data_IF_814811934744
#
_entry.id   IF_814811934744
#
_cell.length_a   1.000
_cell.length_b   1.000
_cell.length_c   1.000
_cell.angle_alpha   90.00
_cell.angle_beta   90.00
_cell.angle_gamma   90.00
#
_symmetry.space_group_name_H-M   'P 1'
#
loop_
_entity.id
_entity.type
_entity.pdbx_description
1 polymer ?
#
# COMPACT_ATOMS: atom_id res chain seq x y z
N UNK A 1 26.08 -48.03 -3.91
CA UNK A 1 27.23 -48.06 -3.18
C UNK A 1 26.46 -48.19 -1.98
N UNK A 2 27.46 -49.53 -0.86
CA UNK A 2 26.67 -49.35 0.63
C UNK A 2 26.87 -48.24 1.59
N UNK A 3 25.93 -48.01 2.39
CA UNK A 3 25.92 -46.89 3.48
C UNK A 3 27.46 -47.20 4.13
N UNK A 4 27.71 -48.09 4.70
CA UNK A 4 28.98 -48.65 5.63
C UNK A 4 30.54 -47.95 4.55
N UNK A 5 30.47 -48.54 3.44
CA UNK A 5 31.46 -48.49 2.82
C UNK A 5 31.24 -46.50 2.56
N UNK A 6 30.24 -45.56 2.44
CA UNK A 6 30.22 -44.15 2.58
C UNK A 6 30.42 -43.92 4.28
N UNK A 7 30.14 -44.15 5.07
CA UNK A 7 30.59 -44.20 6.70
C UNK A 7 32.52 -44.17 6.78
N UNK A 8 32.62 -45.33 6.59
CA UNK A 8 34.45 -45.59 5.97
C UNK A 8 35.13 -44.52 5.04
N UNK A 9 34.72 -43.82 3.91
CA UNK A 9 34.84 -42.75 3.00
C UNK A 9 34.78 -41.39 4.22
N UNK A 10 34.16 -41.38 5.28
CA UNK A 10 34.12 -40.15 5.15
C UNK A 10 35.34 -39.37 6.12
N UNK A 11 36.12 -40.15 6.83
CA UNK A 11 36.93 -39.92 7.73
C UNK A 11 38.61 -39.78 6.91
N UNK A 12 38.32 -40.38 5.79
CA UNK A 12 39.74 -40.65 5.03
C UNK A 12 39.75 -39.64 3.80
N UNK A 13 38.90 -39.51 3.05
CA UNK A 13 38.68 -38.49 1.88
C UNK A 13 38.92 -37.33 2.11
N UNK A 14 39.51 -36.43 1.22
CA UNK A 14 39.11 -34.81 1.04
C UNK A 14 38.30 -34.51 0.90
N UNK A 15 38.12 -32.60 1.32
CA UNK A 15 36.72 -32.26 0.93
C UNK A 15 36.25 -32.21 0.01
N UNK A 16 37.09 -32.05 -1.19
CA UNK A 16 37.27 -32.02 -2.66
C UNK A 16 36.55 -33.13 -3.17
N UNK A 17 37.10 -34.17 -3.07
CA UNK A 17 36.49 -35.54 -3.68
C UNK A 17 35.20 -35.96 -3.05
N UNK A 18 34.61 -35.46 -1.32
CA UNK A 18 33.67 -35.47 -0.68
C UNK A 18 32.42 -34.64 -1.60
N UNK A 19 32.72 -33.60 -2.10
CA UNK A 19 32.17 -32.63 -2.74
C UNK A 19 31.77 -33.32 -4.09
N UNK A 20 33.15 -33.80 -4.85
CA UNK A 20 32.86 -34.28 -5.54
C UNK A 20 31.57 -35.37 -5.75
N UNK A 21 31.90 -36.68 -5.09
CA UNK A 21 30.72 -37.72 -4.84
C UNK A 21 29.67 -37.26 -4.40
N UNK A 22 29.26 -36.22 -4.05
CA UNK A 22 27.88 -35.66 -3.46
C UNK A 22 26.99 -34.83 -4.57
N UNK A 23 28.23 -34.38 -5.29
CA UNK A 23 27.49 -33.93 -6.90
C UNK A 23 26.96 -34.71 -7.96
N UNK A 24 27.88 -35.81 -7.97
CA UNK A 24 27.66 -37.08 -8.60
C UNK A 24 26.48 -38.03 -7.80
N UNK A 25 26.84 -38.19 -6.72
CA UNK A 25 25.41 -38.98 -6.07
C UNK A 25 23.80 -38.16 -6.45
N UNK A 26 24.14 -36.91 -6.34
CA UNK A 26 22.85 -36.36 -6.42
C UNK A 26 22.25 -36.35 -8.26
N UNK A 27 23.10 -36.16 -9.23
CA UNK A 27 22.96 -36.19 -10.34
C UNK A 27 22.55 -37.93 -10.89
N UNK A 28 23.11 -38.76 -10.60
CA UNK A 28 22.91 -40.66 -10.99
C UNK A 28 21.10 -40.23 -9.92
N UNK A 29 21.04 -39.78 -8.79
CA UNK A 29 19.66 -39.61 -8.40
C UNK A 29 18.59 -39.29 -9.00
N UNK A 30 18.91 -38.16 -10.04
CA UNK A 30 18.04 -36.82 -10.82
C UNK A 30 17.81 -37.56 -12.15
N UNK A 31 18.99 -38.27 -13.17
CA UNK A 31 18.76 -38.46 -14.03
C UNK A 31 18.66 -39.87 -14.49
N UNK A 32 19.42 -41.04 -13.87
CA UNK A 32 19.73 -42.28 -13.91
C UNK A 32 18.41 -43.15 -13.37
N UNK A 33 17.96 -44.24 -14.34
CA UNK A 33 16.98 -45.10 -13.88
C UNK A 33 17.46 -46.17 -12.66
N UNK A 34 16.98 -45.73 -11.86
CA UNK A 34 17.68 -46.42 -10.24
C UNK A 34 16.10 -47.17 -10.04
N UNK A 35 16.74 -48.97 -9.97
CA UNK A 35 14.98 -49.52 -9.28
C UNK A 35 14.98 -48.88 -7.48
N UNK A 36 13.95 -49.68 -7.20
CA UNK A 36 13.41 -48.71 -5.61
C UNK A 36 14.60 -48.34 -4.69
N UNK A 37 15.05 -49.98 -4.46
CA UNK A 37 16.47 -50.50 -3.86
C UNK A 37 17.29 -49.71 -3.86
N UNK A 38 17.71 -48.96 -4.89
CA UNK A 38 19.13 -48.03 -5.37
C UNK A 38 18.46 -46.88 -5.03
N UNK A 39 17.58 -46.80 -5.26
CA UNK A 39 16.85 -44.70 -5.52
C UNK A 39 16.66 -44.82 -3.76
N UNK A 40 16.43 -45.88 -2.36
CA UNK A 40 16.50 -45.90 -1.18
C UNK A 40 17.71 -45.52 -0.71
N UNK A 41 18.49 -46.55 -1.59
CA UNK A 41 20.10 -46.69 -0.85
C UNK A 41 20.77 -45.60 -0.99
N UNK A 42 20.42 -45.05 -2.46
CA UNK A 42 21.04 -43.60 -2.87
C UNK A 42 20.97 -42.37 -1.94
N UNK A 43 19.18 -41.90 -1.75
CA UNK A 43 18.33 -40.98 -0.77
C UNK A 43 18.73 -41.00 0.52
N UNK A 44 19.28 -42.48 1.22
CA UNK A 44 19.84 -42.53 2.20
C UNK A 44 21.76 -42.12 2.51
N UNK A 45 22.04 -41.46 1.99
CA UNK A 45 23.08 -41.72 1.64
C UNK A 45 23.71 -39.92 1.11
N UNK A 46 22.39 -39.42 0.08
CA UNK A 46 22.21 -38.26 0.22
C UNK A 46 21.77 -37.16 1.69
N UNK A 47 20.42 -38.35 2.17
CA UNK A 47 20.67 -37.63 3.49
C UNK A 47 21.57 -37.34 4.89
N UNK A 48 22.41 -38.46 4.74
CA UNK A 48 23.66 -38.34 5.89
C UNK A 48 24.54 -37.24 5.08
N UNK A 49 24.54 -36.92 3.93
CA UNK A 49 25.44 -35.64 3.51
C UNK A 49 25.12 -34.67 3.54
N UNK A 50 23.51 -34.41 4.57
CA UNK A 50 23.51 -32.75 5.19
C UNK A 50 24.18 -32.69 6.53
N UNK A 51 24.44 -33.74 7.08
CA UNK A 51 24.77 -33.77 8.57
C UNK A 51 26.68 -33.27 8.22
N UNK A 52 27.56 -33.38 6.95
CA UNK A 52 28.52 -33.50 6.81
C UNK A 52 29.35 -31.99 7.06
N UNK A 53 30.20 -32.09 8.16
CA UNK A 53 30.56 -30.90 8.56
C UNK A 53 31.06 -30.13 8.12
N UNK A 54 31.19 -30.17 6.59
CA UNK A 54 32.39 -29.07 5.35
C UNK A 54 31.05 -28.35 4.76
N UNK A 55 30.72 -27.79 4.91
CA UNK A 55 29.54 -26.26 4.20
C UNK A 55 29.88 -26.59 2.78
N UNK A 56 31.19 -26.74 2.26
CA UNK A 56 31.36 -26.73 0.54
C UNK A 56 30.99 -28.33 -0.19
N UNK A 57 30.29 -29.45 0.72
CA UNK A 57 29.88 -31.05 0.61
C UNK A 57 28.13 -30.89 0.64
N UNK A 58 27.49 -30.30 1.15
CA UNK A 58 26.65 -29.48 1.97
C UNK A 58 25.58 -28.07 0.14
N UNK A 59 26.77 -27.29 0.06
CA UNK A 59 26.64 -26.46 -1.26
C UNK A 59 26.53 -27.20 -2.77
N UNK A 60 27.68 -27.89 -2.50
CA UNK A 60 27.74 -29.21 -3.80
C UNK A 60 26.54 -29.73 -3.95
N UNK A 61 25.42 -30.46 -3.00
CA UNK A 61 24.07 -30.98 -3.18
C UNK A 61 23.27 -29.85 -3.32
N UNK A 62 23.16 -28.57 -2.86
CA UNK A 62 22.43 -27.55 -2.73
C UNK A 62 22.46 -26.82 -4.34
N UNK A 63 23.83 -27.16 -5.07
CA UNK A 63 23.74 -26.71 -6.22
C UNK A 63 23.01 -27.29 -7.31
N UNK A 64 22.88 -28.77 -7.20
CA UNK A 64 22.41 -29.67 -8.25
C UNK A 64 21.04 -29.76 -7.97
N UNK A 65 20.77 -30.00 -6.66
CA UNK A 65 19.05 -29.90 -6.63
C UNK A 65 18.02 -28.18 -6.73
N UNK A 66 19.14 -27.60 -6.47
CA UNK A 66 18.09 -26.51 -6.40
C UNK A 66 17.18 -26.07 -7.99
N UNK A 67 17.31 -26.22 -9.12
CA UNK A 67 16.47 -26.25 -10.06
C UNK A 67 15.68 -27.71 -10.56
N UNK A 68 15.60 -29.13 -9.38
CA UNK A 68 15.09 -29.96 -9.75
C UNK A 68 13.85 -29.90 -9.37
N UNK A 69 12.98 -30.75 -10.30
CA UNK A 69 11.84 -30.67 -9.83
C UNK A 69 11.55 -32.26 -9.14
N UNK A 70 12.71 -33.11 -8.81
CA UNK A 70 12.78 -34.57 -8.60
C UNK A 70 13.29 -34.84 -7.61
N UNK A 71 14.17 -33.53 -6.59
CA UNK A 71 14.99 -33.62 -5.92
C UNK A 71 14.18 -34.13 -4.62
N UNK A 72 15.05 -35.30 -3.57
CA UNK A 72 14.01 -35.24 -2.33
C UNK A 72 13.64 -34.13 -2.16
N UNK A 73 12.38 -34.08 -1.46
CA UNK A 73 11.66 -32.52 -0.69
C UNK A 73 12.40 -32.69 0.76
N UNK A 74 12.61 -33.76 1.44
CA UNK A 74 13.32 -33.69 2.83
C UNK A 74 14.79 -33.19 3.03
N UNK A 75 15.30 -33.46 1.45
CA UNK A 75 16.72 -32.74 1.46
C UNK A 75 16.60 -31.49 1.04
N UNK A 76 16.13 -30.64 0.02
CA UNK A 76 15.58 -29.74 -0.04
C UNK A 76 15.27 -28.41 0.94
N UNK A 77 14.53 -29.40 2.34
CA UNK A 77 14.15 -28.61 2.98
C UNK A 77 14.89 -28.39 4.23
N UNK A 78 15.54 -29.56 4.15
CA UNK A 78 17.05 -29.54 5.10
C UNK A 78 18.23 -28.56 4.43
N UNK A 79 17.98 -28.44 3.38
CA UNK A 79 19.48 -27.25 2.54
C UNK A 79 18.80 -26.23 2.62
N UNK A 80 17.37 -25.78 2.75
CA UNK A 80 16.57 -24.47 2.73
C UNK A 80 16.85 -23.75 4.17
N UNK A 81 16.97 -24.92 5.37
CA UNK A 81 17.35 -24.48 6.56
C UNK A 81 18.70 -24.17 7.32
N UNK A 82 19.68 -24.29 6.33
CA UNK A 82 21.44 -24.38 6.50
C UNK A 82 21.73 -23.21 6.79
N UNK A 83 23.04 -23.13 6.53
CA UNK A 83 23.56 -21.50 6.72
C UNK A 83 23.48 -20.95 5.16
N UNK A 84 23.12 -19.34 5.25
CA UNK A 84 23.06 -18.68 4.52
C UNK A 84 23.43 -19.06 3.11
N UNK A 85 25.10 -19.49 2.75
CA UNK A 85 25.34 -19.26 1.75
C UNK A 85 25.11 -20.88 1.12
N UNK A 86 24.58 -22.15 1.82
CA UNK A 86 23.91 -22.75 1.21
C UNK A 86 22.28 -22.62 0.77
N UNK A 87 21.55 -22.24 2.31
CA UNK A 87 20.04 -22.20 1.89
C UNK A 87 19.74 -20.98 0.82
N UNK A 88 20.66 -19.96 -0.06
CA UNK A 88 20.44 -18.94 -0.80
C UNK A 88 19.98 -19.92 -2.24
N UNK A 89 20.82 -20.61 -2.94
CA UNK A 89 20.77 -21.98 -3.84
C UNK A 89 18.78 -22.84 -3.60
N UNK A 90 18.64 -23.12 -2.44
CA UNK A 90 16.90 -23.50 -2.21
C UNK A 90 16.17 -22.50 -2.45
N UNK A 91 16.46 -21.02 -1.43
CA UNK A 91 15.49 -20.24 -1.36
C UNK A 91 15.47 -19.34 -2.70
N UNK A 92 16.06 -19.59 -3.28
CA UNK A 92 16.29 -18.65 -4.63
C UNK A 92 15.63 -19.52 -5.40
N UNK A 93 15.94 -20.50 -5.96
CA UNK A 93 16.01 -21.29 -6.93
C UNK A 93 14.67 -22.10 -6.95
N UNK A 94 14.82 -23.10 -6.25
CA UNK A 94 13.79 -24.12 -5.88
C UNK A 94 11.81 -24.23 -6.01
N UNK A 95 11.66 -24.90 -6.97
CA UNK A 95 10.40 -25.04 -7.00
C UNK A 95 9.61 -26.44 -6.12
N UNK A 96 9.99 -26.96 -5.57
CA UNK A 96 9.69 -27.70 -4.54
C UNK A 96 9.61 -26.93 -3.35
N UNK A 97 9.97 -25.67 -2.87
CA UNK A 97 9.62 -25.38 -1.52
C UNK A 97 8.29 -24.71 -1.95
N UNK A 98 7.06 -25.08 -1.06
CA UNK A 98 5.65 -24.61 -0.81
C UNK A 98 5.79 -23.01 -0.30
N UNK A 99 5.06 -22.95 -0.25
CA UNK A 99 4.07 -21.74 0.71
C UNK A 99 4.56 -21.29 1.93
N UNK A 100 3.91 -22.75 2.55
CA UNK A 100 4.39 -22.33 4.05
C UNK A 100 5.97 -23.10 4.06
N UNK A 101 6.63 -23.81 3.55
CA UNK A 101 7.98 -23.47 3.72
C UNK A 101 8.86 -22.40 3.58
N UNK A 102 7.90 -21.96 2.76
CA UNK A 102 9.14 -20.32 2.71
C UNK A 102 8.78 -19.37 3.76
N UNK A 103 7.47 -19.63 4.51
CA UNK A 103 6.94 -18.55 5.28
C UNK A 103 7.68 -18.85 6.93
N UNK A 104 7.96 -20.23 7.14
CA UNK A 104 8.78 -20.77 7.90
C UNK A 104 9.74 -20.64 8.11
N UNK A 105 10.94 -20.22 6.42
CA UNK A 105 11.72 -19.38 6.25
C UNK A 105 11.74 -18.02 6.23
N UNK A 106 10.57 -17.63 5.98
CA UNK A 106 10.98 -15.93 6.41
C UNK A 106 10.46 -16.02 8.04
N UNK A 107 10.11 -17.05 8.77
CA UNK A 107 9.97 -16.61 10.46
C UNK A 107 10.79 -16.91 11.25
N UNK A 108 11.92 -18.11 10.72
CA UNK A 108 12.84 -18.70 11.47
C UNK A 108 14.35 -17.94 10.62
N UNK A 109 14.18 -17.28 9.53
CA UNK A 109 15.46 -16.95 9.16
C UNK A 109 16.09 -15.55 9.58
N UNK A 110 17.39 -15.66 8.99
CA UNK A 110 17.91 -14.35 9.14
C UNK A 110 17.24 -13.37 7.39
N UNK A 111 17.54 -11.51 7.92
CA UNK A 111 17.33 -10.73 6.57
C UNK A 111 17.98 -11.29 5.56
N UNK A 112 18.71 -11.67 5.27
CA UNK A 112 19.54 -12.35 3.83
C UNK A 112 18.40 -13.03 3.55
N UNK A 113 18.38 -14.18 4.42
CA UNK A 113 17.03 -15.22 3.67
C UNK A 113 15.91 -14.81 3.52
N UNK A 114 15.37 -13.33 4.06
CA UNK A 114 14.26 -13.32 3.78
C UNK A 114 14.10 -12.47 2.62
N UNK A 115 15.23 -12.01 2.07
CA UNK A 115 15.75 -10.91 1.34
C UNK A 115 15.77 -11.61 -0.22
N UNK A 116 16.34 -12.80 0.01
CA UNK A 116 16.50 -14.11 -1.39
C UNK A 116 15.12 -14.46 -1.70
N UNK A 117 13.96 -14.46 -0.72
CA UNK A 117 13.02 -14.99 -1.32
C UNK A 117 12.10 -14.09 -1.59
N UNK A 118 12.33 -13.26 -0.86
CA UNK A 118 11.42 -11.53 -1.57
C UNK A 118 12.08 -11.75 -2.87
N UNK A 119 12.95 -11.84 -3.04
CA UNK A 119 13.81 -11.70 -4.85
C UNK A 119 13.15 -12.72 -5.95
N UNK A 120 12.17 -13.64 -5.45
CA UNK A 120 12.47 -15.14 -6.01
C UNK A 120 11.36 -14.60 -7.39
N UNK A 121 11.29 -15.55 -8.63
CA UNK A 121 10.93 -15.24 -9.57
C UNK A 121 9.01 -14.76 -9.74
N UNK A 122 8.33 -15.25 -8.44
CA UNK A 122 6.95 -15.23 -8.30
C UNK A 122 7.12 -15.53 -6.46
N UNK A 123 5.95 -14.77 -6.16
CA UNK A 123 6.22 -14.20 -4.54
C UNK A 123 4.99 -14.21 -4.77
N UNK A 124 4.53 -15.34 -3.82
CA UNK A 124 2.57 -15.40 -3.28
C UNK A 124 2.03 -14.26 -2.85
N UNK A 125 0.96 -13.97 -2.63
CA UNK A 125 -0.02 -13.03 -1.52
C UNK A 125 0.55 -13.56 -0.49
N UNK A 126 0.55 -14.94 -0.37
CA UNK A 126 0.57 -15.51 1.17
C UNK A 126 2.65 -15.38 2.07
N UNK A 127 3.09 -15.67 0.73
CA UNK A 127 4.57 -15.06 1.35
C UNK A 127 4.95 -13.81 1.52
N UNK A 128 4.17 -12.92 0.65
CA UNK A 128 4.32 -11.46 0.76
C UNK A 128 3.83 -10.83 1.90
N UNK A 129 3.01 -11.21 2.77
CA UNK A 129 2.38 -10.82 3.76
C UNK A 129 3.17 -11.50 4.96
N UNK A 130 3.94 -12.71 4.54
CA UNK A 130 4.44 -12.88 6.06
C UNK A 130 5.59 -12.16 5.83
N UNK A 131 6.54 -11.81 4.46
CA UNK A 131 7.61 -10.73 5.01
C UNK A 131 7.16 -9.39 5.29
N UNK A 132 5.81 -8.68 4.60
CA UNK A 132 5.64 -7.35 5.35
C UNK A 132 5.14 -7.52 6.87
N UNK A 133 4.73 -8.73 7.48
CA UNK A 133 4.23 -8.75 9.04
C UNK A 133 5.63 -8.87 9.47
N UNK A 134 6.45 -9.96 9.39
CA UNK A 134 8.01 -9.66 9.84
C UNK A 134 9.41 -9.69 9.66
N UNK A 135 9.07 -9.53 8.31
CA UNK A 135 10.56 -9.13 7.74
C UNK A 135 10.95 -8.23 8.03
N UNK A 136 12.63 -8.50 7.79
CA UNK A 136 13.53 -7.17 7.75
C UNK A 136 12.94 -6.04 6.77
N UNK A 137 14.04 -4.91 7.09
CA UNK A 137 13.56 -3.79 5.82
C UNK A 137 13.82 -4.33 4.80
N UNK A 138 15.46 -5.08 5.27
CA UNK A 138 15.74 -5.11 3.51
C UNK A 138 14.86 -5.94 2.76
N UNK A 139 14.11 -6.90 3.03
CA UNK A 139 13.54 -7.80 2.68
C UNK A 139 12.62 -7.24 2.19
N UNK A 140 11.70 -6.38 2.75
CA UNK A 140 10.35 -5.45 2.35
C UNK A 140 10.99 -4.88 1.02
N UNK A 141 12.46 -3.63 0.92
CA UNK A 141 12.65 -3.45 0.13
C UNK A 141 12.70 -4.07 -1.16
N UNK A 142 13.32 -4.85 -1.00
CA UNK A 142 13.70 -6.45 -2.14
C UNK A 142 12.19 -6.86 -2.55
N UNK A 143 11.28 -6.73 -1.85
CA UNK A 143 10.08 -7.61 -2.16
C UNK A 143 8.90 -5.92 -2.88
N UNK A 144 9.36 -4.95 -2.21
CA UNK A 144 8.69 -3.87 -3.10
C UNK A 144 9.36 -3.76 -4.74
N UNK A 145 10.45 -4.32 -4.68
CA UNK A 145 11.42 -3.86 -5.91
C UNK A 145 10.65 -4.85 -7.01
N UNK A 146 10.55 -6.17 -6.39
CA UNK A 146 10.20 -6.99 -6.92
C UNK A 146 8.83 -7.03 -8.15
N UNK A 147 8.41 -6.29 -9.39
CA UNK A 147 7.19 -6.48 -9.70
C UNK A 147 6.54 -7.55 -9.99
N UNK A 148 6.98 -8.99 -9.83
CA UNK A 148 6.12 -10.33 -9.94
C UNK A 148 5.44 -10.56 -8.74
N UNK A 149 6.38 -10.13 -7.38
CA UNK A 149 5.11 -10.45 -6.05
C UNK A 149 3.80 -9.73 -6.32
N UNK A 150 3.43 -10.89 -5.26
CA UNK A 150 2.01 -10.58 -5.61
C UNK A 150 1.67 -10.08 -3.73
N UNK A 151 1.22 -8.97 -4.20
CA UNK A 151 0.44 -7.81 -2.76
C UNK A 151 -0.54 -7.54 -2.83
N UNK A 152 -1.12 -7.79 -1.18
CA UNK A 152 -2.59 -7.52 -1.06
C UNK A 152 -3.40 -6.27 -0.71
N UNK A 153 -4.35 -5.82 -1.21
CA UNK A 153 -4.58 -4.28 0.08
C UNK A 153 -4.15 -4.00 0.93
N UNK A 154 -4.84 -5.21 1.49
CA UNK A 154 -4.48 -5.58 3.04
C UNK A 154 -2.99 -5.31 3.85
N UNK A 155 -2.04 -6.01 2.74
CA UNK A 155 -0.35 -5.93 3.12
C UNK A 155 0.13 -4.67 3.14
N UNK A 156 -0.51 -3.94 2.34
CA UNK A 156 -0.11 -2.14 2.11
C UNK A 156 -0.13 -1.72 3.01
N UNK A 157 -1.86 -2.08 3.92
CA UNK A 157 -2.03 -1.37 5.05
C UNK A 157 -1.17 -1.43 6.18
N UNK A 158 -1.12 -2.81 5.93
CA UNK A 158 0.51 -2.72 6.98
C UNK A 158 1.64 -2.94 7.26
N UNK A 159 1.97 -2.62 6.04
CA UNK A 159 3.35 -2.32 5.68
C UNK A 159 3.58 -0.99 6.12
N UNK A 160 2.41 0.07 5.38
CA UNK A 160 2.21 1.71 5.81
C UNK A 160 2.38 1.60 7.24
N UNK A 161 1.91 0.96 7.89
CA UNK A 161 1.75 1.10 9.96
C UNK A 161 3.03 0.43 10.18
N UNK A 162 3.33 0.00 9.98
CA UNK A 162 4.35 -0.65 10.62
C UNK A 162 6.30 -0.41 9.87
N UNK A 163 6.48 0.18 8.69
CA UNK A 163 7.34 0.44 8.03
C UNK A 163 7.48 1.97 7.47
N UNK A 164 6.29 2.91 7.38
CA UNK A 164 5.60 3.79 6.73
C UNK A 164 6.61 5.16 7.05
N UNK A 165 7.54 5.38 8.48
CA UNK A 165 8.65 5.71 8.96
C UNK A 165 9.56 5.37 8.32
N UNK A 166 9.88 4.10 7.38
CA UNK A 166 11.27 4.46 7.08
C UNK A 166 11.07 5.17 5.18
N UNK A 167 12.14 6.11 5.10
CA UNK A 167 12.32 6.74 3.76
C UNK A 167 12.42 5.72 2.71
N UNK A 168 13.34 4.64 2.47
CA UNK A 168 13.31 3.88 1.35
C UNK A 168 12.51 3.21 0.91
N UNK A 169 11.52 2.92 2.17
CA UNK A 169 9.86 2.31 2.04
C UNK A 169 9.13 3.30 1.29
N UNK A 170 8.99 4.44 2.12
CA UNK A 170 8.55 5.82 1.51
C UNK A 170 8.85 6.14 -0.40
N UNK A 171 9.84 5.63 -0.68
CA UNK A 171 10.05 6.08 -2.10
C UNK A 171 9.66 5.39 -2.81
N UNK A 172 10.25 3.94 -2.53
CA UNK A 172 9.42 2.99 -3.11
C UNK A 172 7.67 2.81 -3.34
N UNK A 173 7.20 2.94 -2.37
CA UNK A 173 5.76 3.26 -2.77
C UNK A 173 5.00 4.44 -3.15
N UNK A 174 5.82 5.59 -2.99
CA UNK A 174 5.55 6.71 -4.28
C UNK A 174 4.95 6.34 -5.30
N UNK A 175 6.24 5.20 -6.03
CA UNK A 175 5.72 5.20 -7.46
C UNK A 175 5.33 4.11 -8.03
N UNK A 176 4.24 3.43 -6.67
CA UNK A 176 3.85 1.92 -6.80
C UNK A 176 2.49 2.03 -6.99
N UNK A 177 1.95 2.34 -8.45
CA UNK A 177 0.84 2.43 -9.49
C UNK A 177 -0.05 1.55 -8.72
N UNK A 178 -0.04 0.48 -7.96
CA UNK A 178 -0.64 -1.14 -7.36
C UNK A 178 -1.47 -0.04 -5.90
N UNK A 179 -0.71 0.91 -5.57
CA UNK A 179 -0.83 1.19 -3.93
C UNK A 179 -2.57 1.79 -4.09
N UNK A 180 -3.11 0.96 -3.12
CA UNK A 180 -4.81 1.04 -2.56
C UNK A 180 -4.91 3.25 -2.44
N UNK A 181 -5.75 3.83 -3.12
CA UNK A 181 -6.37 5.10 -2.44
C UNK A 181 -5.86 5.38 -0.63
N UNK A 182 -6.64 4.58 -0.40
CA UNK A 182 -6.51 5.08 1.13
C UNK A 182 -4.53 4.73 1.88
N UNK A 183 -4.37 3.82 1.22
CA UNK A 183 -2.99 3.69 1.66
C UNK A 183 -2.46 5.01 0.90
N UNK A 184 -2.23 5.74 -0.44
CA UNK A 184 -1.76 6.63 -0.87
C UNK A 184 -1.96 7.83 0.17
N UNK A 185 -2.99 7.61 0.48
CA UNK A 185 -3.69 8.87 1.63
C UNK A 185 -2.62 8.72 3.12
N UNK A 186 -2.73 7.58 3.31
CA UNK A 186 -2.35 7.10 4.63
C UNK A 186 -0.49 7.93 4.70
N UNK A 187 0.02 7.16 3.22
CA UNK A 187 1.87 7.75 3.18
C UNK A 187 2.23 8.72 2.70
N UNK A 188 0.96 9.67 2.11
CA UNK A 188 1.13 11.01 2.39
C UNK A 188 0.81 11.58 3.31
N UNK A 189 0.35 11.12 4.77
CA UNK A 189 0.54 11.70 6.02
C UNK A 189 1.72 11.21 6.80
N UNK A 190 2.71 10.15 6.35
CA UNK A 190 4.05 9.81 6.86
C UNK A 190 4.79 10.51 5.99
N UNK A 191 4.62 11.06 4.81
CA UNK A 191 6.21 12.21 4.06
C UNK A 191 5.06 13.38 5.03
N UNK A 192 4.40 14.02 5.60
CA UNK A 192 4.01 15.47 5.71
C UNK A 192 4.62 14.93 7.37
N UNK A 193 4.45 14.01 7.99
CA UNK A 193 5.15 14.01 9.56
C UNK A 193 6.37 14.09 9.35
N UNK A 194 7.21 13.09 8.66
CA UNK A 194 8.54 13.36 8.37
C UNK A 194 9.30 14.68 7.69
N UNK A 195 8.56 15.35 6.98
CA UNK A 195 8.77 16.33 6.65
C UNK A 195 8.64 17.54 7.87
N UNK A 196 7.73 17.78 8.72
CA UNK A 196 7.54 18.32 9.37
C UNK A 196 8.73 18.25 10.96
N UNK A 197 9.21 16.99 11.10
CA UNK A 197 10.09 16.74 11.76
C UNK A 197 11.73 16.64 11.60
N UNK A 198 11.77 17.28 10.10
CA UNK A 198 13.46 17.83 9.65
C UNK A 198 13.47 19.17 10.18
N UNK A 199 14.88 19.13 10.50
CA UNK A 199 15.70 20.14 11.04
C UNK A 199 15.76 21.10 10.66
N UNK A 200 16.02 20.91 9.18
CA UNK A 200 15.91 22.33 8.12
C UNK A 200 14.93 22.93 8.34
N UNK A 201 13.68 22.11 7.88
CA UNK A 201 12.26 22.87 7.64
C UNK A 201 12.27 23.36 8.90
N UNK A 202 12.10 23.02 10.15
CA UNK A 202 11.80 23.59 11.48
C UNK A 202 12.78 24.80 11.87
N UNK A 203 14.32 24.53 10.96
CA UNK A 203 15.03 26.05 11.23
C UNK A 203 14.58 27.17 10.71
N UNK A 204 14.33 27.06 9.26
CA UNK A 204 13.51 27.72 8.15
C UNK A 204 12.04 28.01 8.83
N UNK A 205 11.32 27.88 9.44
CA UNK A 205 9.96 28.41 9.24
C UNK A 205 9.24 28.18 10.64
N UNK A 206 10.06 27.40 11.53
CA UNK A 206 9.77 27.21 12.90
C UNK A 206 8.63 25.93 12.83
N UNK A 207 8.76 25.76 14.03
CA UNK A 207 7.76 23.70 14.10
C UNK A 207 5.72 23.90 13.81
N UNK A 208 5.69 25.37 14.96
CA UNK A 208 3.87 25.55 14.41
C UNK A 208 3.70 26.08 12.68
N UNK A 209 4.58 26.42 12.12
CA UNK A 209 4.20 27.31 10.87
C UNK A 209 4.65 25.71 9.78
N UNK A 210 5.49 25.23 10.03
CA UNK A 210 5.88 24.23 9.23
C UNK A 210 4.61 23.05 9.54
N UNK A 211 3.72 22.64 10.72
CA UNK A 211 2.94 21.91 10.86
C UNK A 211 1.48 22.01 10.29
N UNK A 212 1.46 23.96 10.27
CA UNK A 212 0.06 24.30 9.94
C UNK A 212 0.28 24.06 7.91
N UNK A 213 1.44 24.26 7.24
CA UNK A 213 2.11 24.11 6.18
C UNK A 213 1.73 22.91 5.44
N UNK A 214 2.27 21.76 5.97
CA UNK A 214 2.16 20.08 5.54
C UNK A 214 0.67 20.18 5.96
N UNK A 215 -0.04 20.23 7.16
CA UNK A 215 -1.36 19.79 7.06
C UNK A 215 -2.23 20.87 6.34
N UNK A 216 -2.21 21.69 5.37
CA UNK A 216 -2.97 22.45 4.56
C UNK A 216 -2.07 21.58 3.37
N UNK A 217 -1.16 20.94 3.22
CA UNK A 217 -0.40 20.61 1.55
C UNK A 217 -1.52 18.89 1.67
N UNK A 218 -1.39 18.43 3.10
CA UNK A 218 -2.36 17.10 3.42
C UNK A 218 -3.57 17.01 2.53
N UNK A 219 -4.37 17.94 3.04
CA UNK A 219 -5.60 18.33 2.58
C UNK A 219 -5.68 18.69 1.07
N UNK A 220 -4.79 19.64 1.00
CA UNK A 220 -4.70 19.45 -0.48
C UNK A 220 -4.70 18.41 -1.65
N UNK A 221 -3.56 17.39 -0.95
CA UNK A 221 -3.21 16.51 -1.33
C UNK A 221 -4.53 15.37 -1.30
N UNK A 222 -5.04 15.18 -0.23
CA UNK A 222 -6.48 14.09 -0.41
C UNK A 222 -7.35 14.70 -1.44
N UNK A 223 -7.46 16.33 -1.59
CA UNK A 223 -8.69 15.82 -2.38
C UNK A 223 -7.61 15.49 -3.95
N UNK A 224 -6.84 15.77 -4.61
CA UNK A 224 -5.96 15.76 -5.64
C UNK A 224 -6.66 14.27 -6.22
N UNK A 225 -6.09 13.35 -4.90
CA UNK A 225 -5.81 11.66 -4.49
C UNK A 225 -7.57 11.52 -5.23
N UNK A 226 -8.63 12.01 -3.88
CA UNK A 226 -10.20 12.00 -4.97
C UNK A 226 -10.28 11.92 -6.40
N UNK A 227 -9.45 13.36 -6.88
CA UNK A 227 -9.67 13.21 -8.62
C UNK A 227 -9.62 11.97 -9.17
N UNK A 228 -8.28 11.35 -8.64
CA UNK A 228 -7.50 10.22 -9.21
C UNK A 228 -7.99 8.89 -8.97
N UNK A 229 -8.38 9.17 -7.87
CA UNK A 229 -9.57 7.74 -7.32
C UNK A 229 -10.35 7.08 -8.00
N UNK A 230 -10.44 5.86 -8.45
CA UNK A 230 -11.38 5.26 -9.00
C UNK A 230 -12.45 4.88 -8.12
N UNK A 231 -13.84 4.61 -8.64
CA UNK A 231 -15.20 4.48 -7.87
C UNK A 231 -15.45 3.94 -6.77
N UNK A 232 -14.11 2.45 -7.42
CA UNK A 232 -14.53 0.88 -6.82
C UNK A 232 -13.53 1.21 -5.57
N UNK A 233 -12.84 2.12 -5.17
CA UNK A 233 -11.80 2.17 -3.70
C UNK A 233 -12.39 3.24 -2.79
N UNK A 234 -13.52 4.04 -3.67
CA UNK A 234 -14.16 5.18 -2.98
C UNK A 234 -14.54 4.60 -1.81
N UNK A 235 -15.44 3.19 -1.57
CA UNK A 235 -15.87 2.90 -0.39
C UNK A 235 -14.76 2.99 0.96
N UNK A 236 -13.20 2.00 0.79
CA UNK A 236 -12.02 1.88 1.32
C UNK A 236 -11.28 3.03 1.91
N UNK A 237 -11.34 4.31 0.92
CA UNK A 237 -10.79 5.58 1.28
C UNK A 237 -11.45 6.11 2.28
N UNK A 238 -13.29 6.42 2.02
CA UNK A 238 -13.86 7.23 2.68
C UNK A 238 -14.05 6.18 4.41
N UNK A 239 -13.90 4.96 4.40
CA UNK A 239 -13.76 4.42 5.69
C UNK A 239 -12.22 4.69 6.59
N UNK A 240 -11.13 4.71 5.58
CA UNK A 240 -10.04 5.43 5.93
C UNK A 240 -10.26 6.76 6.99
N UNK A 241 -10.88 7.52 5.78
CA UNK A 241 -10.67 8.98 6.75
C UNK A 241 -11.98 9.42 7.43
N UNK A 242 -12.44 8.23 7.93
CA UNK A 242 -13.55 8.15 8.81
C UNK A 242 -12.75 7.80 10.06
N UNK A 243 -12.17 6.94 9.77
CA UNK A 243 -11.36 6.09 11.21
C UNK A 243 -10.11 7.33 11.53
N UNK A 244 -9.45 7.15 10.46
CA UNK A 244 -8.70 9.02 11.08
C UNK A 244 -9.08 10.45 11.75
N UNK A 245 -10.79 10.47 11.44
CA UNK A 245 -11.29 11.91 11.65
C UNK A 245 -10.59 12.80 10.89
N UNK A 246 -10.33 12.35 9.31
CA UNK A 246 -10.11 13.16 8.33
C UNK A 246 -11.45 14.00 7.59
N UNK A 247 -12.52 12.75 7.62
CA UNK A 247 -13.54 13.05 7.03
C UNK A 247 -14.68 14.49 7.79
N UNK A 248 -13.98 15.33 7.69
CA UNK A 248 -14.41 16.64 8.17
C UNK A 248 -15.09 17.21 7.57
N UNK A 249 -16.76 18.03 7.97
CA UNK A 249 -17.53 18.89 7.64
C UNK A 249 -16.32 20.17 6.57
N UNK A 250 -15.44 20.33 6.98
CA UNK A 250 -14.50 21.14 5.95
C UNK A 250 -14.43 20.27 4.52
N UNK A 251 -13.98 19.64 5.00
CA UNK A 251 -12.99 18.33 3.57
C UNK A 251 -14.50 18.23 2.79
N UNK A 252 -15.88 17.66 3.58
CA UNK A 252 -17.13 17.56 2.57
C UNK A 252 -16.97 18.99 1.91
N UNK A 253 -17.29 20.31 2.17
CA UNK A 253 -17.32 21.38 1.60
C UNK A 253 -16.59 21.37 0.62
N UNK A 254 -15.26 21.20 1.03
CA UNK A 254 -13.79 21.28 -0.19
C UNK A 254 -13.99 20.51 -1.52
N UNK A 255 -14.66 19.16 -1.45
CA UNK A 255 -14.76 18.30 -2.00
C UNK A 255 -16.02 18.47 -3.26
N UNK A 256 -16.90 19.44 -2.43
CA UNK A 256 -18.00 19.55 -3.34
C UNK A 256 -17.62 20.76 -3.66
N UNK A 257 -16.76 21.81 -3.59
CA UNK A 257 -16.36 22.81 -4.16
C UNK A 257 -15.80 22.69 -5.08
N UNK A 258 -14.87 21.53 -5.40
CA UNK A 258 -13.71 21.19 -6.15
C UNK A 258 -14.96 20.25 -7.16
N UNK A 259 -16.01 20.30 -7.29
CA UNK A 259 -17.01 19.59 -8.10
C UNK A 259 -16.82 17.90 -8.42
N UNK A 260 -16.55 17.26 -6.88
CA UNK A 260 -16.05 15.67 -6.76
C UNK A 260 -17.53 15.12 -6.40
N UNK A 261 -18.36 15.35 -7.37
CA UNK A 261 -19.74 15.54 -6.46
C UNK A 261 -20.38 13.92 -6.75
N UNK A 262 -19.40 12.66 -7.51
CA UNK A 262 -19.62 11.31 -7.29
C UNK A 262 -18.90 10.95 -5.90
N UNK A 263 -17.64 11.32 -5.63
CA UNK A 263 -17.06 11.50 -4.12
C UNK A 263 -18.18 11.34 -3.06
N UNK A 264 -18.53 12.92 -3.16
CA UNK A 264 -19.33 13.27 -2.10
C UNK A 264 -20.81 12.26 -2.17
N UNK A 265 -21.28 11.73 -3.29
CA UNK A 265 -22.39 11.00 -3.18
C UNK A 265 -21.88 9.48 -2.36
N UNK A 266 -20.72 9.28 -2.68
CA UNK A 266 -21.12 7.97 -2.08
C UNK A 266 -20.14 8.11 -0.42
N UNK A 267 -19.80 9.40 -0.25
CA UNK A 267 -19.98 9.94 1.46
C UNK A 267 -21.40 9.70 2.06
N UNK A 268 -21.76 10.16 0.88
CA UNK A 268 -23.50 10.24 1.71
C UNK A 268 -24.16 8.81 1.96
N UNK A 269 -24.49 8.24 0.62
CA UNK A 269 -24.34 6.90 0.73
C UNK A 269 -23.82 6.24 2.30
N UNK A 270 -22.01 6.06 2.70
CA UNK A 270 -21.69 5.43 3.64
C UNK A 270 -22.14 6.13 4.74
N UNK A 271 -22.21 7.14 5.18
CA UNK A 271 -22.87 8.14 6.78
C UNK A 271 -24.69 8.20 6.60
N UNK A 272 -25.25 7.91 5.64
CA UNK A 272 -26.69 7.77 5.42
C UNK A 272 -27.55 6.56 5.51
N UNK A 273 -26.68 5.57 5.14
CA UNK A 273 -26.51 4.30 5.08
C UNK A 273 -28.35 3.95 3.64
N UNK A 274 -28.56 4.94 2.67
CA UNK A 274 -28.85 4.91 1.55
C UNK A 274 -28.76 4.59 0.62
N UNK A 275 -29.05 3.99 -0.03
CA UNK A 275 -28.91 2.94 -1.45
C UNK A 275 -28.03 4.36 -2.34
N UNK A 276 -27.36 3.77 -3.24
CA UNK A 276 -26.58 4.88 -4.60
C UNK A 276 -27.92 5.15 -5.05
N UNK A 277 -28.74 4.40 -5.71
CA UNK A 277 -29.36 5.03 -6.90
C UNK A 277 -30.70 5.96 -5.89
N UNK A 278 -30.80 5.75 -4.51
CA UNK A 278 -31.62 6.79 -4.33
C UNK A 278 -30.57 7.88 -3.54
N UNK A 279 -29.66 8.14 -3.18
CA UNK A 279 -28.69 9.21 -3.13
C UNK A 279 -28.63 10.34 -4.69
N UNK A 280 -28.06 9.46 -5.70
CA UNK A 280 -28.10 10.13 -6.84
C UNK A 280 -29.36 10.36 -7.42
N UNK A 281 -30.47 9.80 -7.30
CA UNK A 281 -32.00 10.39 -7.41
C UNK A 281 -32.07 11.95 -6.76
N UNK A 282 -31.75 11.60 -5.26
CA UNK A 282 -31.74 12.94 -4.84
C UNK A 282 -30.90 14.47 -5.06
N UNK A 283 -29.29 13.62 -5.12
CA UNK A 283 -28.43 15.06 -5.95
C UNK A 283 -28.44 15.70 -7.38
N UNK A 284 -29.55 14.62 -8.21
CA UNK A 284 -30.02 14.85 -9.52
C UNK A 284 -31.21 15.74 -9.54
N UNK A 285 -32.12 15.24 -9.00
CA UNK A 285 -33.56 15.83 -8.74
C UNK A 285 -34.40 16.45 -7.70
N UNK A 286 -33.96 16.19 -7.09
CA UNK A 286 -33.96 16.19 -5.10
C UNK A 286 -34.37 17.71 -4.99
N UNK A 287 -35.87 17.51 -4.60
CA UNK A 287 -36.11 19.11 -3.56
C UNK A 287 -35.62 19.52 -2.76
N UNK A 288 -35.21 20.90 -2.56
CA UNK A 288 -34.73 22.06 -1.37
C UNK A 288 -34.44 20.59 -0.06
N UNK A 289 -35.93 20.29 0.12
CA UNK A 289 -36.19 19.72 1.26
C UNK A 289 -35.53 18.48 1.87
N UNK A 290 -35.78 17.55 0.57
CA UNK A 290 -35.24 16.50 0.49
C UNK A 290 -33.33 16.08 0.73
N UNK A 291 -32.91 16.81 0.08
CA UNK A 291 -31.46 17.19 0.35
C UNK A 291 -30.95 17.43 1.62
N UNK A 292 -31.64 19.04 1.97
CA UNK A 292 -31.70 18.55 3.55
C UNK A 292 -31.86 17.49 4.28
N UNK A 293 -32.75 16.44 4.63
CA UNK A 293 -33.29 15.51 4.37
C UNK A 293 -32.23 14.61 5.00
N UNK A 294 -31.52 14.31 3.35
CA UNK A 294 -30.53 13.50 2.83
C UNK A 294 -28.76 13.93 3.70
N UNK A 295 -28.98 15.18 3.96
CA UNK A 295 -27.92 15.93 4.56
C UNK A 295 -27.80 15.61 6.27
N UNK A 296 -29.36 15.77 6.70
CA UNK A 296 -29.38 15.04 8.33
C UNK A 296 -28.96 14.32 8.47
N UNK A 297 -29.78 13.39 7.64
CA UNK A 297 -29.37 11.77 7.73
C UNK A 297 -28.05 11.24 7.26
N UNK A 298 -27.28 11.76 7.06
CA UNK A 298 -25.84 11.73 6.72
C UNK A 298 -24.86 12.61 8.17
N UNK A 299 -25.79 13.29 9.30
CA UNK A 299 -24.87 13.84 10.24
C UNK A 299 -23.93 15.13 10.07
N UNK A 300 -24.73 15.62 8.68
CA UNK A 300 -23.91 17.41 8.18
C UNK A 300 -24.35 17.85 9.23
N UNK A 301 -23.67 19.07 9.88
CA UNK A 301 -24.47 20.58 10.69
C UNK A 301 -25.74 20.74 9.39
N UNK A 302 -26.53 21.37 10.07
CA UNK A 302 -27.56 22.47 9.29
C UNK A 302 -26.71 23.81 8.98
N UNK A 303 -25.78 24.23 9.07
CA UNK A 303 -25.01 25.59 8.89
C UNK A 303 -24.23 25.34 7.75
N UNK A 304 -24.21 23.66 6.90
CA UNK A 304 -23.03 23.36 6.01
C UNK A 304 -24.35 22.84 4.59
N UNK A 305 -26.01 22.93 4.97
CA UNK A 305 -27.05 22.36 4.21
C UNK A 305 -26.68 23.47 2.87
N UNK A 306 -27.22 25.17 3.20
CA UNK A 306 -27.42 25.87 2.35
C UNK A 306 -26.25 26.00 1.50
N UNK A 307 -25.06 26.31 1.61
CA UNK A 307 -23.75 26.26 1.52
C UNK A 307 -23.46 25.10 0.06
N UNK A 308 -24.08 23.70 0.73
CA UNK A 308 -23.67 22.64 -0.31
C UNK A 308 -25.03 22.44 -1.23
N UNK A 309 -26.26 23.12 -1.30
CA UNK A 309 -26.95 23.31 -2.13
C UNK A 309 -26.87 24.22 -3.04
N UNK A 310 -26.00 25.13 -2.89
CA UNK A 310 -25.83 26.29 -4.09
C UNK A 310 -24.79 25.31 -4.47
N UNK A 311 -23.86 24.93 -4.17
CA UNK A 311 -22.61 24.18 -4.68
C UNK A 311 -23.30 22.83 -6.09
N UNK A 312 -24.05 22.60 -5.20
CA UNK A 312 -25.04 21.44 -6.59
C UNK A 312 -25.43 21.61 -7.53
N UNK A 313 -26.38 23.02 -6.76
CA UNK A 313 -27.05 23.53 -8.17
C UNK A 313 -26.25 24.45 -9.24
N UNK A 314 -24.87 25.00 -8.61
CA UNK A 314 -24.11 25.54 -9.48
C UNK A 314 -23.21 24.31 -10.28
N UNK A 315 -23.41 23.14 -9.97
CA UNK A 315 -22.85 22.13 -11.10
C UNK A 315 -23.30 21.48 -11.54
N UNK A 316 -25.06 22.00 -11.33
CA UNK A 316 -26.14 20.99 -12.30
C UNK A 316 -26.26 22.20 -13.55
N UNK A 317 -25.97 23.30 -12.71
CA UNK A 317 -25.77 24.34 -14.23
C UNK A 317 -24.70 23.69 -15.09
N UNK A 318 -23.29 24.02 -14.45
CA UNK A 318 -22.40 23.67 -15.52
C UNK A 318 -22.56 22.28 -16.39
N UNK A 319 -23.31 21.15 -15.67
CA UNK A 319 -23.24 19.64 -16.59
C UNK A 319 -24.10 20.18 -17.35
N UNK A 320 -25.43 20.64 -17.50
CA UNK A 320 -26.11 21.11 -18.27
C UNK A 320 -25.94 22.53 -19.64
N UNK A 321 -24.55 22.70 -19.61
CA UNK A 321 -23.98 23.74 -20.08
C UNK A 321 -24.64 25.19 -20.20
N UNK A 322 -25.48 25.42 -19.26
CA UNK A 322 -25.82 26.92 -18.48
C UNK A 322 -25.43 27.94 -17.41
N UNK A 323 -24.10 27.35 -17.58
CA UNK A 323 -22.98 28.10 -16.42
C UNK A 323 -22.20 27.75 -16.95
N UNK A 324 -20.97 28.51 -17.24
CA UNK A 324 -19.37 28.28 -17.18
C UNK A 324 -18.62 28.75 -16.37
N UNK A 325 -18.35 28.19 -15.22
CA UNK A 325 -17.81 29.02 -14.13
C UNK A 325 -16.90 27.67 -13.10
N UNK A 326 -15.82 28.31 -12.54
CA UNK A 326 -14.50 27.54 -11.83
C UNK A 326 -14.88 27.38 -10.69
N UNK A 327 -14.50 26.40 -9.63
CA UNK A 327 -14.67 26.01 -8.01
C UNK A 327 -14.50 27.25 -7.66
N UNK A 328 -13.80 28.56 -7.77
CA UNK A 328 -14.06 29.81 -7.06
C UNK A 328 -14.85 30.80 -6.86
N UNK A 329 -15.42 30.58 -8.18
CA UNK A 329 -16.96 31.52 -8.41
C UNK A 329 -18.13 30.55 -7.82
N UNK A 330 -18.01 29.22 -7.49
CA UNK A 330 -18.87 28.57 -6.48
C UNK A 330 -18.76 28.97 -5.11
N UNK A 331 -17.47 29.09 -4.77
CA UNK A 331 -16.92 28.59 -3.18
C UNK A 331 -17.84 30.11 -3.05
N UNK A 332 -17.70 31.37 -4.45
CA UNK A 332 -18.21 32.44 -3.92
C UNK A 332 -19.68 32.79 -3.91
N UNK A 333 -20.32 32.19 -4.25
CA UNK A 333 -21.90 32.37 -4.49
C UNK A 333 -21.95 31.29 -3.15
N UNK A 334 -21.00 30.21 -2.39
CA UNK A 334 -21.93 29.92 -1.45
C UNK A 334 -21.34 30.62 -0.26
N UNK A 335 -20.49 31.95 -0.29
CA UNK A 335 -19.99 32.78 0.80
C UNK A 335 -21.46 33.84 0.82
N UNK A 336 -21.77 34.27 -0.32
CA UNK A 336 -22.92 35.17 -0.92
C UNK A 336 -24.47 34.60 -0.18
N UNK A 337 -24.88 33.20 0.17
CA UNK A 337 -26.10 32.66 0.30
C UNK A 337 -25.96 32.59 1.55
N UNK A 338 -24.22 32.41 2.55
CA UNK A 338 -24.57 32.44 4.31
C UNK A 338 -24.43 33.83 4.97
N UNK A 339 -23.98 34.94 3.71
CA UNK A 339 -23.74 35.89 4.34
C UNK A 339 -25.09 36.95 5.14
N UNK A 340 -26.02 36.79 4.60
CA UNK A 340 -27.40 37.00 5.37
C UNK A 340 -29.33 36.04 5.59
N UNK A 341 -28.38 34.89 6.30
CA UNK A 341 -29.31 34.34 7.43
C UNK A 341 -29.89 35.26 8.78
N UNK A 342 -30.58 36.26 8.52
CA UNK A 342 -31.54 36.82 9.30
C UNK A 342 -32.97 35.83 9.74
N UNK A 343 -32.96 34.74 9.09
CA UNK A 343 -33.55 34.23 9.90
C UNK A 343 -33.57 33.23 11.11
N UNK A 344 -33.57 33.53 12.01
CA UNK A 344 -33.47 33.43 13.86
C UNK A 344 -33.15 31.43 13.97
N UNK A 345 -32.96 30.74 12.89
CA UNK A 345 -32.46 28.80 13.03
C UNK A 345 -31.68 28.44 13.49
N UNK A 346 -30.28 29.45 13.26
CA UNK A 346 -28.84 29.06 13.53
C UNK A 346 -28.31 29.68 14.43
N UNK A 347 -27.46 29.80 15.33
CA UNK A 347 -26.72 30.40 16.01
C UNK A 347 -25.55 31.21 15.34
N UNK A 348 -25.54 32.88 15.51
CA UNK A 348 -24.49 33.69 14.67
C UNK A 348 -23.32 33.23 14.97
N UNK A 349 -22.76 33.00 15.82
CA UNK A 349 -21.25 32.29 15.47
C UNK A 349 -21.16 30.97 15.06
N UNK A 350 -22.01 30.02 14.77
CA UNK A 350 -21.84 29.26 13.94
C UNK A 350 -22.28 29.35 12.15
N UNK A 351 -22.58 30.62 11.73
CA UNK A 351 -22.84 30.73 10.98
C UNK A 351 -21.09 31.75 10.14
N UNK A 352 -20.60 32.53 11.31
CA UNK A 352 -19.58 33.14 11.12
C UNK A 352 -18.38 32.20 11.28
N UNK A 353 -17.83 30.76 11.78
CA UNK A 353 -17.20 30.06 11.48
C UNK A 353 -17.32 29.66 9.99
N UNK A 354 -18.48 29.30 9.29
CA UNK A 354 -18.76 28.82 7.76
C UNK A 354 -18.46 29.32 7.14
N UNK A 355 -18.61 30.76 7.33
CA UNK A 355 -18.07 31.94 6.49
C UNK A 355 -16.49 32.23 6.45
N UNK A 356 -15.94 32.30 7.57
CA UNK A 356 -14.44 32.04 7.78
C UNK A 356 -14.01 30.69 7.25
N UNK A 357 -14.38 29.54 6.87
CA UNK A 357 -14.13 28.40 6.40
C UNK A 357 -14.23 28.88 4.77
N UNK A 358 -14.84 28.79 4.47
CA UNK A 358 -15.87 29.39 2.84
C UNK A 358 -14.66 30.66 2.50
N UNK A 359 -14.53 31.47 3.13
CA UNK A 359 -13.68 32.75 3.20
C UNK A 359 -12.32 31.99 2.74
N UNK A 360 -11.26 30.77 3.62
CA UNK A 360 -10.46 30.40 3.34
C UNK A 360 -10.19 29.72 2.25
N UNK A 361 -11.24 28.83 2.00
CA UNK A 361 -11.30 27.59 0.22
C UNK A 361 -11.69 28.52 -0.59
N UNK A 362 -11.98 30.15 -0.40
CA UNK A 362 -11.70 30.87 -1.76
C UNK A 362 -10.32 31.95 -2.22
N UNK A 363 -9.44 32.08 -0.56
CA UNK A 363 -8.17 32.40 -1.11
C UNK A 363 -7.55 31.12 -1.74
N UNK A 364 -7.82 29.93 -0.95
CA UNK A 364 -6.95 28.58 -1.63
C UNK A 364 -7.43 28.37 -2.88
N UNK A 365 -8.40 28.22 -3.46
CA UNK A 365 -9.00 28.84 -5.10
C UNK A 365 -8.15 29.50 -5.86
N UNK A 366 -8.28 30.72 -5.79
CA UNK A 366 -7.42 31.97 -6.04
C UNK A 366 -6.09 31.77 -6.24
N UNK A 367 -5.38 31.13 -5.09
CA UNK A 367 -4.22 31.22 -5.10
C UNK A 367 -4.38 30.10 -5.78
N UNK A 368 -4.67 28.91 -5.95
CA UNK A 368 -4.24 27.58 -7.09
C UNK A 368 -4.38 28.24 -8.71
N UNK A 369 -5.87 28.95 -8.89
CA UNK A 369 -5.82 29.30 -10.10
C UNK A 369 -4.66 30.51 -10.50
N UNK A 370 -4.18 31.16 -9.75
CA UNK A 370 -3.17 32.03 -10.09
C UNK A 370 -1.50 31.31 -10.22
N UNK A 371 -1.49 30.04 -9.52
CA UNK A 371 -0.34 28.97 -9.94
C UNK A 371 -0.27 28.66 -11.26
N UNK A 372 -1.52 28.21 -11.71
CA UNK A 372 -1.77 26.98 -13.00
C UNK A 372 -1.98 28.19 -13.65
N UNK A 373 -2.08 29.42 -13.68
CA UNK A 373 -1.98 30.33 -14.68
C UNK A 373 -0.28 30.85 -15.16
N UNK A 374 -0.01 30.93 -13.63
CA UNK A 374 1.56 31.36 -13.92
C UNK A 374 2.64 30.41 -14.49
N UNK A 375 2.04 29.22 -14.23
CA UNK A 375 2.99 28.05 -14.74
C UNK A 375 2.17 27.48 -16.43
N UNK A 376 1.30 28.01 -16.31
CA UNK A 376 1.01 27.63 -18.06
C UNK A 376 1.91 28.87 -18.89
N UNK A 377 1.67 30.06 -18.37
CA UNK A 377 2.69 31.15 -18.90
C UNK A 377 3.96 30.92 -19.16
N UNK A 378 4.95 30.49 -18.08
CA UNK A 378 6.52 29.78 -18.26
C UNK A 378 6.60 28.76 -18.89
N UNK A 379 5.27 27.55 -18.99
CA UNK A 379 5.76 26.84 -20.29
C UNK A 379 5.40 27.01 -21.68
N UNK A 380 4.82 28.20 -21.86
CA UNK A 380 4.32 29.14 -23.40
C UNK A 380 5.69 29.74 -23.88
#
# INVERSE_FOLDING_TARGET
MSVQHYLKMIDNVSVAQRCHAAAALAHIYLHSDLDFDERCATETVLTLLLDDPSPKVRLALADVFSTSAHAPIHIVAGLARDQIEIATYMLARSVLLSDADLIDCVAGGSGDAQKVIAARPRVSIAVSAAIIEIGETIAVLELLANTQAQIADISFRRLIERLGHVAEIRALLVDNERLPADCRHALAICIAEALCQMDIVVALMGERRARRVTQEACVKASISLVAETRVEEYPALIEHLQLRGDLTTAFVIRIVACGKIDFFGAILVMLSGYSLPRVRSLLIDGRATALCALFSAAGLPATTHQPLRVALNSWHGVANGKLVINSQEIVRRMIEQVAPATNGTVPAAANDDMLSLLKRIYLEAIREDARDHATAIAAA
#
